data_IF_755588204827
#
_entry.id   IF_755588204827
#
_cell.length_a   1.000
_cell.length_b   1.000
_cell.length_c   1.000
_cell.angle_alpha   90.00
_cell.angle_beta   90.00
_cell.angle_gamma   90.00
#
_symmetry.space_group_name_H-M   'P 1'
#
loop_
_entity.id
_entity.type
_entity.pdbx_description
1 polymer ?
#
# COMPACT_ATOMS: atom_id res chain seq x y z
N UNK A 1 1.38 28.19 4.27
CA UNK A 1 2.47 27.55 3.43
C UNK A 1 2.43 26.10 4.56
N UNK A 2 1.28 25.19 4.49
CA UNK A 2 1.78 24.13 5.54
C UNK A 2 2.93 23.02 5.20
N UNK A 3 3.20 22.96 6.72
CA UNK A 3 4.65 22.54 6.64
C UNK A 3 4.54 20.56 6.19
N UNK A 4 5.49 20.56 5.02
CA UNK A 4 6.00 19.02 4.81
C UNK A 4 7.18 18.81 6.15
N UNK A 5 6.56 17.55 6.44
CA UNK A 5 6.88 17.04 7.85
C UNK A 5 8.20 16.06 7.25
N UNK A 6 8.34 16.12 6.12
CA UNK A 6 9.43 14.96 5.47
C UNK A 6 8.59 13.72 5.05
N UNK A 7 7.65 13.13 5.79
CA UNK A 7 7.52 11.95 5.96
C UNK A 7 5.96 11.07 4.98
N UNK A 8 6.39 10.93 3.58
CA UNK A 8 5.25 11.00 2.55
C UNK A 8 4.89 9.32 2.96
N UNK A 9 3.98 9.08 3.61
CA UNK A 9 2.86 7.99 3.87
C UNK A 9 2.17 7.48 2.66
N UNK A 10 2.31 6.36 1.99
CA UNK A 10 1.13 6.03 1.14
C UNK A 10 1.05 4.65 1.25
N UNK A 11 -0.86 4.21 1.09
CA UNK A 11 -1.30 2.86 0.86
C UNK A 11 -0.55 1.78 -0.18
N UNK A 12 -0.40 1.04 0.03
CA UNK A 12 -0.05 0.46 -0.98
C UNK A 12 -0.60 -1.41 -1.06
N UNK A 13 -1.57 -1.56 -2.18
CA UNK A 13 -1.81 -3.36 -1.86
C UNK A 13 -0.66 -3.87 -2.48
N UNK A 14 -0.46 -5.00 -2.00
CA UNK A 14 0.72 -5.96 -2.16
C UNK A 14 0.17 -7.19 -2.47
N UNK A 15 1.03 -7.93 -3.62
CA UNK A 15 0.80 -9.06 -4.12
C UNK A 15 1.85 -10.37 -3.69
N UNK A 16 2.39 -10.88 -2.73
CA UNK A 16 3.50 -11.67 -2.52
C UNK A 16 3.14 -13.41 -2.64
N UNK A 17 3.74 -13.66 -3.51
CA UNK A 17 3.84 -15.34 -3.59
C UNK A 17 5.30 -16.10 -2.88
N UNK A 18 5.18 -16.61 -2.33
CA UNK A 18 5.74 -18.06 -1.07
C UNK A 18 6.08 -18.84 -1.94
N UNK A 19 7.15 -19.49 -1.91
CA UNK A 19 7.37 -20.57 -2.31
C UNK A 19 7.81 -21.50 -0.65
N UNK A 20 7.98 -23.05 -0.67
CA UNK A 20 8.49 -23.49 0.46
C UNK A 20 9.62 -24.66 0.39
N UNK A 21 10.79 -23.96 0.66
CA UNK A 21 11.80 -24.81 -0.13
C UNK A 21 12.49 -25.50 1.65
N UNK A 22 12.07 -27.20 1.38
CA UNK A 22 12.28 -27.81 2.95
C UNK A 22 11.27 -27.41 3.81
N UNK A 23 11.86 -26.45 5.14
CA UNK A 23 11.15 -26.69 6.03
C UNK A 23 10.68 -24.74 6.55
N UNK A 24 11.24 -24.27 5.33
CA UNK A 24 11.52 -22.54 5.48
C UNK A 24 10.23 -22.08 4.09
N UNK A 25 9.51 -21.18 4.32
CA UNK A 25 9.04 -20.44 3.59
C UNK A 25 10.19 -19.06 2.58
N UNK A 26 10.07 -19.36 1.15
CA UNK A 26 10.83 -18.05 1.37
C UNK A 26 9.45 -17.15 0.36
N UNK A 27 9.98 -15.79 0.23
CA UNK A 27 9.19 -14.85 -1.09
C UNK A 27 9.72 -14.98 -2.24
N UNK A 28 9.04 -15.58 -3.28
CA UNK A 28 9.56 -15.51 -5.06
C UNK A 28 9.49 -14.64 -5.92
N UNK A 29 8.20 -13.49 -5.07
CA UNK A 29 7.69 -12.56 -6.10
C UNK A 29 7.16 -11.36 -4.66
N UNK A 30 7.57 -10.10 -5.04
CA UNK A 30 6.83 -9.17 -4.50
C UNK A 30 6.32 -8.10 -5.54
N UNK A 31 4.94 -7.80 -5.48
CA UNK A 31 4.60 -6.84 -6.71
C UNK A 31 3.45 -5.86 -5.63
N UNK A 32 3.79 -4.00 -5.75
CA UNK A 32 2.90 -3.43 -5.18
C UNK A 32 2.15 -2.17 -5.63
N UNK A 33 0.88 -2.07 -6.02
CA UNK A 33 0.92 -1.27 -7.06
C UNK A 33 -0.46 -0.25 -5.57
N UNK A 34 -0.14 1.09 -5.94
CA UNK A 34 -0.81 2.23 -5.05
C UNK A 34 -2.22 2.11 -4.92
N UNK A 35 -2.48 2.41 -3.08
CA UNK A 35 -4.32 2.57 -3.56
C UNK A 35 -4.27 4.12 -3.63
N UNK A 36 -4.95 4.21 -5.25
CA UNK A 36 -5.44 5.71 -5.24
C UNK A 36 -6.70 5.78 -4.68
N UNK A 37 -6.52 6.02 -2.81
CA UNK A 37 -8.17 6.40 -2.39
C UNK A 37 -8.56 7.41 -3.02
N UNK A 38 -10.17 6.71 -3.03
CA UNK A 38 -10.97 8.66 -3.59
C UNK A 38 -10.74 9.55 -2.57
N UNK A 39 -10.46 10.68 -2.85
CA UNK A 39 -10.51 11.63 -1.25
C UNK A 39 -12.11 11.54 -1.50
N UNK A 40 -12.42 11.50 0.32
CA UNK A 40 -13.63 11.99 0.69
C UNK A 40 -14.34 13.41 1.17
N UNK A 41 -14.09 13.47 -0.37
CA UNK A 41 -15.19 14.90 -0.56
C UNK A 41 -16.35 14.69 -1.39
N UNK A 42 -16.94 13.67 -0.30
CA UNK A 42 -18.63 13.56 -0.63
C UNK A 42 -18.66 14.67 0.32
N UNK A 43 -19.49 15.64 -0.09
CA UNK A 43 -19.97 16.79 0.30
C UNK A 43 -21.23 16.81 0.92
N UNK A 44 -21.36 17.07 2.29
CA UNK A 44 -22.50 16.33 3.20
C UNK A 44 -23.88 16.41 2.45
N UNK A 45 -25.05 15.43 1.81
CA UNK A 45 -26.03 15.86 1.23
C UNK A 45 -26.63 16.61 1.96
N UNK A 46 -27.21 18.04 1.06
CA UNK A 46 -27.96 18.97 1.60
C UNK A 46 -29.60 18.47 2.31
#
# INVERSE_FOLDING_TARGET
QRGYDGTMRTQVLATNIYERVGNRWMMVLHHGSPVIQPANDEPPLQ
#
